data_IF_824787983637
#
_entry.id   IF_824787983637
#
_cell.length_a   1.000
_cell.length_b   1.000
_cell.length_c   1.000
_cell.angle_alpha   90.00
_cell.angle_beta   90.00
_cell.angle_gamma   90.00
#
_symmetry.space_group_name_H-M   'P 1'
#
loop_
_entity.id
_entity.type
_entity.pdbx_description
1 polymer ?
#
# COMPACT_ATOMS: atom_id res chain seq x y z
N UNK A 1 4.50 1.20 -15.30
CA UNK A 1 4.16 -0.29 -15.63
C UNK A 1 3.81 -0.41 -16.64
N UNK A 2 2.48 0.22 -16.80
CA UNK A 2 1.76 -0.34 -18.67
C UNK A 2 3.06 -0.42 -19.67
N UNK A 3 3.78 0.69 -19.89
CA UNK A 3 4.83 1.22 -21.03
C UNK A 3 5.46 -0.06 -20.69
N UNK A 4 6.13 -0.40 -19.85
CA UNK A 4 7.54 -1.22 -19.23
C UNK A 4 6.61 -2.92 -19.59
N UNK A 5 5.38 -2.74 -19.47
CA UNK A 5 4.92 -4.48 -20.11
C UNK A 5 4.78 -4.32 -21.14
N UNK A 6 4.48 -3.61 -21.86
CA UNK A 6 4.40 -3.32 -23.09
C UNK A 6 5.61 -3.80 -23.73
N UNK A 7 6.54 -3.20 -23.47
CA UNK A 7 7.84 -3.78 -23.88
C UNK A 7 8.44 -4.95 -23.90
N UNK A 8 8.36 -5.25 -22.58
CA UNK A 8 8.52 -6.78 -21.82
C UNK A 8 7.87 -7.95 -22.72
N UNK A 9 6.76 -7.44 -23.13
CA UNK A 9 5.79 -8.65 -24.05
C UNK A 9 6.28 -8.77 -25.72
N UNK A 10 7.47 -7.14 -26.25
CA UNK A 10 7.21 -6.93 -27.11
C UNK A 10 9.04 -7.91 -27.80
N UNK A 11 9.32 -8.42 -26.25
CA UNK A 11 10.94 -8.60 -26.17
C UNK A 11 10.90 -10.37 -27.02
N UNK A 12 10.94 -10.35 -27.86
CA UNK A 12 11.64 -12.18 -28.28
C UNK A 12 11.62 -13.06 -27.59
N UNK A 13 12.61 -12.82 -26.62
CA UNK A 13 12.96 -13.45 -25.15
C UNK A 13 12.23 -14.27 -24.42
N UNK A 14 11.32 -12.98 -24.40
CA UNK A 14 9.78 -13.26 -22.94
C UNK A 14 8.57 -14.02 -23.57
N UNK A 15 7.94 -15.05 -22.85
CA UNK A 15 6.55 -14.67 -23.52
C UNK A 15 5.62 -14.18 -22.67
N UNK A 16 5.31 -13.69 -23.79
CA UNK A 16 4.18 -12.50 -23.22
C UNK A 16 3.11 -12.64 -22.63
N UNK A 17 2.41 -13.84 -22.43
CA UNK A 17 1.42 -14.78 -21.89
C UNK A 17 2.08 -14.69 -20.10
N UNK A 18 3.26 -14.33 -19.96
CA UNK A 18 4.05 -14.84 -18.53
C UNK A 18 4.63 -13.54 -18.05
N UNK A 19 4.13 -12.27 -18.24
CA UNK A 19 4.37 -11.43 -17.70
C UNK A 19 3.27 -10.95 -15.94
N UNK A 20 4.23 -10.97 -15.11
CA UNK A 20 3.71 -11.01 -13.99
C UNK A 20 3.93 -9.82 -13.01
N UNK A 21 3.23 -8.60 -12.22
CA UNK A 21 3.59 -7.73 -11.69
C UNK A 21 3.67 -7.89 -10.21
N UNK A 22 4.95 -7.50 -9.80
CA UNK A 22 5.45 -7.47 -8.73
C UNK A 22 5.74 -6.23 -8.19
N UNK A 23 4.82 -5.70 -6.75
CA UNK A 23 4.77 -4.55 -6.25
C UNK A 23 5.04 -4.63 -4.71
N UNK A 24 5.80 -3.79 -4.19
CA UNK A 24 6.66 -3.89 -2.83
C UNK A 24 5.88 -2.45 -2.32
N UNK A 25 5.38 -2.68 -0.70
CA UNK A 25 4.96 -1.74 -0.19
C UNK A 25 3.75 -0.73 -0.89
N UNK A 26 4.02 0.09 -1.67
CA UNK A 26 2.80 1.47 -2.10
C UNK A 26 2.48 0.51 -3.51
N UNK A 27 3.79 -0.31 -4.11
CA UNK A 27 3.34 -0.63 -5.24
C UNK A 27 2.71 -2.03 -5.16
N UNK A 28 2.54 -2.73 -4.04
CA UNK A 28 1.61 -3.62 -4.24
C UNK A 28 -0.12 -2.97 -3.94
N UNK A 29 0.04 -1.72 -2.85
CA UNK A 29 -1.37 -1.14 -3.19
C UNK A 29 -1.54 -0.72 -4.44
N UNK A 30 -0.92 -0.05 -5.41
CA UNK A 30 -1.16 0.23 -6.68
C UNK A 30 -1.29 -1.24 -8.02
N UNK A 31 -0.75 -2.20 -7.37
CA UNK A 31 -0.99 -3.32 -8.52
C UNK A 31 -2.31 -3.47 -9.30
N UNK A 32 -3.04 -3.95 -7.64
CA UNK A 32 -4.10 -4.77 -8.54
C UNK A 32 -5.50 -3.49 -9.41
N UNK A 33 -5.27 -2.29 -9.30
CA UNK A 33 -5.59 -1.11 -10.46
C UNK A 33 -4.59 -0.84 -11.48
N UNK A 34 -3.53 -1.09 -11.36
CA UNK A 34 -2.41 -0.98 -12.76
C UNK A 34 -2.76 -1.99 -13.29
N UNK A 35 -3.20 -3.42 -12.89
CA UNK A 35 -3.61 -4.21 -13.69
C UNK A 35 -5.26 -4.35 -14.58
N UNK A 36 -6.47 -3.72 -13.45
CA UNK A 36 -7.19 -3.17 -13.96
C UNK A 36 -7.12 -2.11 -15.11
N UNK A 37 -6.58 -1.35 -15.37
CA UNK A 37 -6.40 -0.15 -16.27
C UNK A 37 -5.78 -0.94 -17.50
N UNK A 38 -5.65 -2.34 -17.84
CA UNK A 38 -4.86 -2.50 -19.15
C UNK A 38 -3.54 -3.61 -18.86
N UNK A 39 -3.37 -3.63 -17.66
CA UNK A 39 -2.11 -4.15 -17.44
C UNK A 39 -1.93 -5.67 -18.03
N UNK A 40 -3.31 -6.30 -17.67
CA UNK A 40 -3.44 -7.33 -18.80
C UNK A 40 -2.32 -8.44 -18.24
N UNK A 41 -1.74 -8.91 -17.06
CA UNK A 41 -0.67 -9.54 -16.45
C UNK A 41 -1.23 -10.68 -16.33
N UNK A 42 -0.10 -11.60 -16.08
CA UNK A 42 -0.40 -13.10 -16.12
C UNK A 42 -0.72 -13.17 -14.15
N UNK A 43 -0.25 -12.46 -13.60
CA UNK A 43 -0.66 -13.02 -12.47
C UNK A 43 -0.22 -11.49 -11.48
N UNK A 44 -0.16 -11.42 -9.91
CA UNK A 44 0.39 -9.82 -9.31
C UNK A 44 1.19 -10.77 -8.07
N UNK A 45 1.74 -10.06 -7.34
CA UNK A 45 2.64 -10.11 -6.46
C UNK A 45 2.87 -9.18 -5.52
N UNK A 46 2.14 -9.28 -4.50
CA UNK A 46 2.07 -8.20 -3.64
C UNK A 46 3.15 -8.76 -2.27
N UNK A 47 3.87 -7.94 -2.22
CA UNK A 47 5.22 -7.73 -1.73
C UNK A 47 5.09 -6.87 -0.37
N UNK A 48 5.20 -7.40 0.51
CA UNK A 48 4.84 -6.33 2.12
C UNK A 48 3.64 -4.80 1.24
N UNK A 49 2.93 -5.34 0.91
CA UNK A 49 1.81 -4.47 0.67
C UNK A 49 0.72 -4.50 1.21
N UNK A 50 -0.21 -3.32 1.07
CA UNK A 50 -1.19 -3.06 2.06
C UNK A 50 -2.50 -2.73 0.65
N UNK A 51 -3.86 -3.86 1.20
CA UNK A 51 -4.86 -3.38 0.81
C UNK A 51 -5.70 -1.85 1.21
N UNK A 52 -5.38 -1.06 2.64
CA UNK A 52 -5.83 -0.45 2.87
C UNK A 52 -5.43 0.86 2.15
N UNK A 53 -6.41 2.13 2.48
CA UNK A 53 -5.92 3.55 1.23
C UNK A 53 -4.61 4.41 2.31
N UNK A 54 -4.28 4.83 1.45
CA UNK A 54 -2.32 5.45 1.58
C UNK A 54 -2.82 6.75 2.97
N UNK A 55 -3.76 7.67 3.33
CA UNK A 55 -4.03 8.22 4.20
C UNK A 55 -4.22 7.69 5.58
N UNK A 56 -5.30 6.40 5.48
CA UNK A 56 -5.27 5.79 6.36
C UNK A 56 -4.35 4.65 7.28
N UNK A 57 -3.26 4.41 6.05
CA UNK A 57 -1.83 4.10 6.35
C UNK A 57 -0.99 4.80 7.24
N UNK A 58 -1.19 6.87 6.47
CA UNK A 58 0.41 7.07 7.23
C UNK A 58 -0.54 7.55 8.54
N UNK A 59 -1.70 7.74 8.79
CA UNK A 59 -1.74 8.27 10.09
C UNK A 59 -1.79 7.28 11.24
N UNK A 60 -1.99 5.90 10.96
CA UNK A 60 -1.73 4.52 12.05
C UNK A 60 -0.99 4.93 11.82
N UNK A 61 0.41 4.91 11.30
CA UNK A 61 2.12 5.10 11.36
C UNK A 61 2.15 6.11 12.06
N UNK A 62 1.89 7.47 12.18
CA UNK A 62 1.84 8.54 12.79
C UNK A 62 1.39 8.67 14.51
N UNK A 63 0.46 8.16 14.41
CA UNK A 63 -0.59 7.72 15.69
C UNK A 63 0.73 6.39 16.31
N UNK A 64 1.38 5.42 15.89
CA UNK A 64 1.95 4.69 16.62
C UNK A 64 3.17 5.64 16.74
N UNK A 65 3.85 5.76 15.91
CA UNK A 65 5.11 6.66 16.09
C UNK A 65 4.34 7.81 17.30
N UNK A 66 3.43 8.54 17.65
CA UNK A 66 3.29 9.65 18.68
C UNK A 66 3.08 8.47 19.94
N UNK A 67 2.11 7.58 19.92
CA UNK A 67 2.47 6.47 20.91
C UNK A 67 3.73 6.52 21.88
N UNK A 68 4.30 6.20 20.72
CA UNK A 68 5.99 5.64 21.17
C UNK A 68 7.19 6.67 21.65
N UNK A 69 6.60 7.75 21.38
CA UNK A 69 7.31 9.18 22.08
C UNK A 69 7.26 8.94 23.82
N UNK A 70 8.38 9.86 24.40
CA UNK A 70 8.55 10.23 25.39
C UNK A 70 7.43 11.77 26.07
N UNK A 71 6.48 11.26 26.91
CA UNK A 71 5.95 12.59 27.31
C UNK A 71 5.54 13.77 26.73
N UNK A 72 6.56 14.00 27.20
CA UNK A 72 6.83 15.88 26.40
C UNK A 72 6.91 15.91 24.94
N UNK A 73 7.85 15.13 23.96
CA UNK A 73 7.46 14.55 22.79
C UNK A 73 6.29 14.21 22.36
N UNK A 74 5.35 13.61 22.68
CA UNK A 74 4.01 13.38 22.54
C UNK A 74 3.37 14.76 22.67
N UNK A 75 3.10 15.55 23.78
CA UNK A 75 2.86 16.67 23.82
C UNK A 75 2.91 17.12 22.79
N UNK A 76 3.96 17.71 22.22
CA UNK A 76 4.34 18.57 21.41
C UNK A 76 4.20 17.91 19.74
N UNK A 77 4.07 16.97 19.67
CA UNK A 77 3.93 16.18 18.72
C UNK A 77 2.54 16.28 18.09
N UNK A 78 1.72 15.69 19.45
CA UNK A 78 0.18 15.65 19.22
C UNK A 78 -0.86 16.07 18.13
N UNK A 79 -0.28 17.97 18.45
CA UNK A 79 -1.20 18.85 17.54
C UNK A 79 -1.02 18.65 15.92
N UNK A 80 0.25 18.07 15.68
CA UNK A 80 0.37 17.68 14.32
C UNK A 80 -0.21 16.42 13.72
N UNK A 81 0.21 15.68 14.33
CA UNK A 81 -0.69 14.23 14.41
C UNK A 81 -2.81 14.59 13.80
N UNK A 82 -3.06 15.70 14.70
CA UNK A 82 -4.52 16.00 14.40
C UNK A 82 -4.55 16.82 13.68
N UNK A 83 -3.72 17.84 12.74
CA UNK A 83 -3.87 18.25 11.86
C UNK A 83 -3.63 17.78 10.67
N UNK A 84 -2.90 16.56 10.47
CA UNK A 84 -2.37 15.59 9.38
C UNK A 84 -4.06 14.80 9.17
N UNK A 85 -5.02 14.41 10.32
CA UNK A 85 -5.87 13.66 10.75
C UNK A 85 -7.23 14.50 9.68
N UNK A 86 -7.36 15.73 10.31
CA UNK A 86 -8.40 17.13 9.51
C UNK A 86 -7.91 17.16 8.20
N UNK A 87 -6.58 17.10 8.06
CA UNK A 87 -6.63 17.35 6.22
C UNK A 87 -6.77 16.45 5.29
N UNK A 88 -6.28 14.74 6.27
CA UNK A 88 -7.19 13.66 5.47
C UNK A 88 -8.94 13.44 5.43
N UNK A 89 -8.80 14.06 6.17
CA UNK A 89 -10.73 13.74 6.45
C UNK A 89 -10.78 15.30 5.36
N UNK A 90 -10.39 16.33 5.28
CA UNK A 90 -11.51 17.10 4.15
C UNK A 90 -11.10 16.84 2.96
N UNK A 91 -10.08 16.14 2.33
CA UNK A 91 -9.64 15.28 0.69
C UNK A 91 -11.04 15.42 0.14
N UNK A 92 -11.63 14.66 0.82
CA UNK A 92 -12.74 14.20 -0.39
C UNK A 92 -14.04 14.88 -0.95
N UNK A 93 -14.16 15.95 0.06
CA UNK A 93 -14.71 17.23 0.02
C UNK A 93 -14.05 18.46 -0.79
N UNK A 94 -12.55 18.33 -0.82
CA UNK A 94 -11.95 19.05 -1.49
C UNK A 94 -11.98 19.40 -3.03
N UNK A 95 -12.24 20.51 -3.91
CA UNK A 95 -12.52 20.91 -5.27
C UNK A 95 -10.99 20.46 -5.49
N UNK A 96 -10.95 20.07 -6.94
CA UNK A 96 -9.82 19.31 -7.71
C UNK A 96 -8.62 20.64 -7.70
N UNK A 97 -9.71 21.84 -8.51
CA UNK A 97 -8.79 22.89 -8.18
C UNK A 97 -7.87 23.34 -6.90
N UNK A 98 -8.40 23.20 -5.52
CA UNK A 98 -8.45 23.49 -4.62
C UNK A 98 -6.84 22.16 -3.69
N UNK A 99 -6.99 20.95 -4.45
CA UNK A 99 -6.59 19.98 -3.98
C UNK A 99 -4.71 19.81 -5.22
N UNK A 100 -4.85 20.79 -6.18
CA UNK A 100 -4.04 21.10 -6.94
C UNK A 100 -2.57 22.18 -6.51
N UNK A 101 -3.33 22.78 -5.55
CA UNK A 101 -2.87 24.19 -4.90
C UNK A 101 -2.97 23.78 -3.34
N UNK A 102 -2.64 23.08 -3.01
CA UNK A 102 -2.73 22.64 -1.11
C UNK A 102 -1.92 21.45 -0.87
N UNK A 103 -0.80 21.38 0.29
CA UNK A 103 -0.10 20.66 0.26
C UNK A 103 -0.16 19.82 1.79
N UNK A 104 -0.24 18.87 1.42
CA UNK A 104 -0.16 17.71 3.05
C UNK A 104 1.25 17.04 3.38
N UNK A 105 1.35 17.10 4.48
CA UNK A 105 2.36 16.62 5.12
C UNK A 105 3.90 16.93 4.71
N UNK A 106 3.92 18.32 4.54
CA UNK A 106 4.71 19.73 4.62
C UNK A 106 4.58 20.08 3.04
N UNK A 107 4.87 19.24 1.76
CA UNK A 107 5.34 19.40 0.69
C UNK A 107 5.09 18.07 -0.18
N UNK A 108 3.54 17.59 -0.21
CA UNK A 108 3.06 16.87 -0.95
C UNK A 108 1.66 17.18 -1.24
N UNK A 109 1.43 17.55 -2.24
CA UNK A 109 0.14 17.61 -3.21
C UNK A 109 -1.22 16.86 -2.96
N UNK A 110 -2.09 17.48 -1.82
CA UNK A 110 -3.33 17.43 -1.54
C UNK A 110 -3.91 16.46 -3.25
N UNK A 111 -3.95 16.49 -4.25
CA UNK A 111 -4.63 16.09 -5.58
C UNK A 111 -3.40 14.40 -5.88
N UNK A 112 -2.50 14.53 -5.24
CA UNK A 112 -2.06 13.07 -5.34
C UNK A 112 -2.61 12.33 -4.39
N UNK A 113 -3.25 12.30 -2.50
CA UNK A 113 -3.80 11.63 -1.99
C UNK A 113 -5.11 11.60 -3.01
N UNK A 114 -5.98 12.57 -3.01
CA UNK A 114 -7.38 12.62 -3.51
C UNK A 114 -7.46 11.40 -4.35
N UNK A 115 -6.47 11.59 -5.40
CA UNK A 115 -6.33 10.79 -6.74
C UNK A 115 -6.48 9.56 -6.34
N UNK A 116 -5.60 8.72 -5.02
CA UNK A 116 -5.33 7.52 -4.41
C UNK A 116 -6.51 7.38 -3.92
N UNK A 117 -7.25 8.19 -3.18
CA UNK A 117 -8.27 7.80 -2.31
C UNK A 117 -9.48 7.61 -3.03
N UNK A 118 -10.07 7.92 -4.27
CA UNK A 118 -10.63 7.79 -5.58
C UNK A 118 -11.00 6.46 -5.97
N UNK A 119 -9.79 6.01 -6.03
CA UNK A 119 -8.90 4.35 -5.96
C UNK A 119 -8.82 3.54 -5.03
N UNK A 120 -9.80 2.98 -4.13
CA UNK A 120 -9.24 2.25 -3.08
C UNK A 120 -9.24 0.92 -3.50
N UNK A 121 -7.54 0.47 -3.37
CA UNK A 121 -6.89 -0.83 -3.36
C UNK A 121 -8.60 -1.99 -3.35
N UNK A 122 -8.93 -1.86 -2.26
CA UNK A 122 -10.18 -2.97 -1.97
C UNK A 122 -11.20 -3.41 -3.10
N UNK A 123 -11.49 -2.40 -3.90
CA UNK A 123 -12.06 -2.08 -4.94
C UNK A 123 -12.07 -3.49 -6.55
N UNK A 124 -10.72 -2.87 -6.16
CA UNK A 124 -9.97 -3.76 -7.51
C UNK A 124 -9.68 -4.86 -7.31
N UNK A 125 -8.97 -5.68 -5.89
CA UNK A 125 -9.19 -6.62 -5.20
C UNK A 125 -10.43 -7.70 -5.43
N UNK A 126 -11.52 -6.95 -5.34
CA UNK A 126 -12.76 -7.70 -5.18
C UNK A 126 -13.33 -7.85 -5.99
N UNK A 127 -12.47 -7.77 -7.73
CA UNK A 127 -12.89 -8.04 -8.78
C UNK A 127 -11.90 -8.93 -9.21
N UNK A 128 -10.93 -8.60 -8.55
CA UNK A 128 -9.44 -9.58 -9.36
C UNK A 128 -9.93 -11.12 -9.37
N UNK A 129 -9.46 -11.58 -10.79
CA UNK A 129 -9.72 -12.98 -10.80
C UNK A 129 -8.43 -13.95 -11.24
N UNK A 130 -7.34 -13.20 -11.57
CA UNK A 130 -5.92 -13.76 -11.80
C UNK A 130 -5.29 -13.97 -10.69
N UNK A 131 -4.27 -15.09 -11.03
CA UNK A 131 -3.35 -15.64 -9.52
C UNK A 131 -3.03 -14.19 -8.63
N UNK A 132 -3.02 -14.96 -7.28
CA UNK A 132 -2.42 -13.72 -6.42
C UNK A 132 -1.53 -14.28 -5.66
N UNK A 133 -0.08 -13.73 -5.51
CA UNK A 133 0.70 -14.03 -4.21
C UNK A 133 0.69 -13.05 -3.36
N UNK A 134 0.08 -12.98 -2.19
CA UNK A 134 0.81 -12.15 -1.11
C UNK A 134 1.87 -12.58 0.17
N UNK A 135 2.72 -11.77 0.07
CA UNK A 135 3.94 -11.98 0.83
C UNK A 135 3.98 -11.01 2.11
N UNK A 136 4.19 -11.33 3.22
CA UNK A 136 5.17 -9.99 4.53
C UNK A 136 5.75 -10.65 5.10
N UNK A 137 6.51 -9.87 5.89
CA UNK A 137 7.27 -10.67 7.67
C UNK A 137 5.99 -9.96 8.47
N UNK A 138 6.46 -11.08 9.25
CA UNK A 138 5.26 -10.87 10.58
C UNK A 138 6.54 -9.74 11.65
N UNK A 139 7.37 -9.32 11.58
CA UNK A 139 8.35 -8.30 11.64
C UNK A 139 8.15 -7.01 10.74
N UNK A 140 7.70 -6.97 10.15
CA UNK A 140 6.90 -5.91 9.53
C UNK A 140 6.70 -4.37 10.50
N UNK A 141 7.48 -3.37 11.13
CA UNK A 141 6.71 -2.86 11.69
C UNK A 141 5.90 -1.24 10.72
N UNK A 142 6.04 -1.52 9.03
CA UNK A 142 5.16 -0.39 8.26
C UNK A 142 3.83 -1.12 8.31
N UNK A 143 3.89 -2.59 8.49
CA UNK A 143 2.59 -2.60 7.64
C UNK A 143 1.73 -3.94 8.72
N UNK A 144 0.90 -3.90 9.64
CA UNK A 144 0.43 -4.73 10.40
C UNK A 144 -0.19 -5.79 9.73
N UNK A 145 0.02 -7.09 10.29
CA UNK A 145 -0.32 -8.24 10.33
C UNK A 145 -1.77 -8.32 10.03
N UNK A 146 -2.18 -7.98 11.00
CA UNK A 146 -3.78 -8.09 11.36
C UNK A 146 -4.32 -7.26 10.44
N UNK A 147 -4.18 -6.06 10.12
CA UNK A 147 -5.12 -5.05 9.70
C UNK A 147 -4.63 -5.17 7.80
N UNK A 148 -3.35 -5.89 7.56
CA UNK A 148 -2.88 -5.65 6.44
C UNK A 148 -2.91 -7.40 5.52
N UNK A 149 -2.11 -7.85 5.84
CA UNK A 149 -2.38 -9.53 5.69
C UNK A 149 -3.22 -10.04 5.63
N UNK A 150 -3.89 -10.46 7.04
CA UNK A 150 -5.32 -10.71 7.37
C UNK A 150 -6.23 -9.95 6.42
N UNK A 151 -6.16 -8.94 6.51
CA UNK A 151 -7.26 -8.22 5.75
C UNK A 151 -7.03 -8.69 4.01
N UNK A 152 -6.08 -8.73 3.41
CA UNK A 152 -5.85 -9.52 2.07
C UNK A 152 -6.34 -10.70 2.41
N UNK A 153 -6.19 -11.61 3.24
CA UNK A 153 -6.59 -12.79 3.10
C UNK A 153 -7.98 -12.90 3.05
N UNK A 154 -9.27 -12.54 4.04
CA UNK A 154 -10.48 -11.68 4.28
C UNK A 154 -10.95 -11.25 2.96
N UNK A 155 -10.21 -10.61 2.29
CA UNK A 155 -10.88 -9.80 0.94
C UNK A 155 -10.71 -10.74 -0.25
N UNK A 156 -9.74 -11.82 -0.38
CA UNK A 156 -9.42 -12.78 -1.14
C UNK A 156 -9.91 -14.24 -0.94
N UNK A 157 -10.79 -14.41 0.48
CA UNK A 157 -11.01 -15.79 0.65
C UNK A 157 -11.82 -16.54 -0.12
N UNK A 158 -12.72 -15.93 -1.35
CA UNK A 158 -13.33 -17.10 -2.54
C UNK A 158 -12.69 -16.91 -3.79
N UNK A 159 -10.98 -16.29 -3.54
CA UNK A 159 -10.40 -15.99 -5.09
C UNK A 159 -9.89 -17.32 -4.95
N UNK A 160 -10.34 -18.20 -6.21
CA UNK A 160 -9.79 -19.13 -6.47
C UNK A 160 -8.45 -19.88 -6.66
N UNK A 161 -7.49 -19.07 -6.93
CA UNK A 161 -6.23 -18.88 -7.40
C UNK A 161 -5.30 -17.22 -6.18
N UNK A 162 -5.85 -17.98 -4.68
CA UNK A 162 -5.06 -16.81 -4.16
C UNK A 162 -3.88 -17.77 -3.08
N UNK A 163 -2.75 -17.70 -3.12
CA UNK A 163 -1.92 -18.04 -1.94
C UNK A 163 -1.16 -16.79 -1.07
N UNK A 164 -1.10 -17.17 0.09
CA UNK A 164 -0.35 -16.07 1.37
C UNK A 164 0.43 -16.60 2.03
N UNK A 165 1.70 -16.00 2.29
CA UNK A 165 3.10 -16.42 3.05
C UNK A 165 3.26 -15.50 4.03
N UNK A 166 3.16 -15.38 5.58
CA UNK A 166 3.75 -14.97 6.11
C UNK A 166 5.26 -15.41 6.49
N UNK A 167 6.00 -14.46 6.75
CA UNK A 167 7.08 -15.20 7.21
C UNK A 167 7.86 -14.47 8.13
N UNK A 168 8.13 -15.56 8.88
CA UNK A 168 8.63 -15.40 10.26
C UNK A 168 9.78 -14.67 10.25
N UNK A 169 10.10 -13.77 11.37
CA UNK A 169 11.04 -13.13 11.95
C UNK A 169 11.61 -11.89 10.74
N UNK A 170 11.20 -12.15 9.58
CA UNK A 170 11.23 -10.67 8.48
C UNK A 170 10.97 -9.72 8.41
N UNK A 171 11.30 -8.56 8.61
CA UNK A 171 10.90 -6.94 8.20
C UNK A 171 10.37 -6.56 7.24
N UNK A 172 9.88 -5.11 6.76
CA UNK A 172 9.18 -5.25 5.52
C UNK A 172 10.35 -4.84 4.32
N UNK A 173 11.49 -5.17 4.48
CA UNK A 173 12.23 -5.68 3.16
C UNK A 173 12.74 -6.64 2.99
N UNK A 174 12.26 -7.85 3.95
CA UNK A 174 11.99 -9.42 4.43
C UNK A 174 13.94 -9.82 4.55
N UNK A 175 14.30 -8.91 5.24
CA UNK A 175 15.84 -9.13 5.89
C UNK A 175 15.05 -9.74 7.20
N UNK A 176 16.17 -10.11 8.43
CA UNK A 176 16.14 -10.71 9.15
C UNK A 176 15.69 -9.89 9.96
N UNK A 177 14.68 -9.35 11.18
CA UNK A 177 14.81 -8.31 12.30
C UNK A 177 14.47 -8.80 13.61
N UNK A 178 15.59 -8.86 14.58
CA UNK A 178 14.96 -9.69 15.92
C UNK A 178 14.33 -8.95 16.47
N UNK A 179 13.98 -7.41 16.72
CA UNK A 179 12.50 -6.87 17.27
C UNK A 179 11.40 -6.36 16.31
N UNK A 180 11.68 -6.38 15.05
CA UNK A 180 10.67 -5.28 14.57
C UNK A 180 10.97 -4.00 14.34
N UNK A 181 12.19 -3.09 14.72
CA UNK A 181 12.00 -1.65 14.85
C UNK A 181 12.26 -1.39 13.70
N UNK A 182 11.60 0.14 13.15
CA UNK A 182 11.89 0.75 11.37
C UNK A 182 13.98 0.58 10.91
N UNK A 183 14.36 1.12 12.64
CA UNK A 183 15.79 1.07 12.25
C UNK A 183 16.80 0.37 12.21
N UNK A 184 16.13 -1.26 11.96
CA UNK A 184 17.13 -2.32 11.93
C UNK A 184 17.42 -3.35 10.36
#
# INVERSE_FOLDING_TARGET
>A
ALCAAALLRAEPLIRPDRVYLLGHSMGGMLAPRIDAEGGAFAGLIFWAGTPRTLDALILEQNEASLAAMPPEQRAAAAPLVQALREQFAALPRMAEEDAQHTHILGNLWAWYFKEILTHPPEEYLRRLTKPVLVLQGDRDAHLSVERDFRRYEALLAAHPDAAFHLYPGLNHLFMPSPTGAIAE
#
